data_IF_855104354057
#
_entry.id   IF_855104354057
#
_cell.length_a   1.000
_cell.length_b   1.000
_cell.length_c   1.000
_cell.angle_alpha   90.00
_cell.angle_beta   90.00
_cell.angle_gamma   90.00
#
_symmetry.space_group_name_H-M   'P 1'
#
loop_
_entity.id
_entity.type
_entity.pdbx_description
1 polymer ?
#
# COMPACT_ATOMS: atom_id res chain seq x y z
N UNK A 1 26.34 -14.90 -9.37
CA UNK A 1 27.04 -13.78 -9.92
C UNK A 1 28.03 -12.75 -8.69
N UNK A 2 27.12 -12.29 -7.65
CA UNK A 2 27.43 -11.01 -6.82
C UNK A 2 28.00 -11.65 -5.88
N UNK A 3 28.21 -12.95 -5.05
CA UNK A 3 29.12 -13.88 -4.04
C UNK A 3 30.42 -14.14 -4.84
N UNK A 4 30.17 -14.08 -5.87
CA UNK A 4 32.07 -13.90 -6.35
C UNK A 4 32.62 -12.56 -6.49
N UNK A 5 31.67 -12.13 -7.41
CA UNK A 5 32.65 -10.68 -7.78
C UNK A 5 32.73 -9.48 -6.56
N UNK A 6 31.45 -9.26 -5.98
CA UNK A 6 31.41 -8.43 -4.88
C UNK A 6 32.83 -8.32 -3.78
N UNK A 7 33.24 -9.72 -3.16
CA UNK A 7 34.47 -9.97 -2.53
C UNK A 7 36.05 -9.54 -3.15
N UNK A 8 35.49 -10.28 -4.53
CA UNK A 8 37.10 -9.47 -5.16
C UNK A 8 37.22 -7.88 -5.69
N UNK A 9 36.03 -7.45 -5.65
CA UNK A 9 35.96 -6.19 -5.73
C UNK A 9 36.57 -5.25 -4.35
N UNK A 10 36.24 -5.79 -3.67
CA UNK A 10 36.01 -5.40 -2.26
C UNK A 10 37.95 -5.57 -1.67
N UNK A 11 37.97 -6.60 -1.99
CA UNK A 11 39.36 -6.83 -1.65
C UNK A 11 40.42 -6.41 -2.49
N UNK A 12 40.46 -5.89 -3.78
CA UNK A 12 40.86 -5.26 -4.17
C UNK A 12 40.62 -3.55 -3.69
N UNK A 13 40.22 -2.76 -3.49
CA UNK A 13 39.61 -1.73 -2.77
C UNK A 13 40.32 -1.77 -0.76
N UNK A 14 40.72 -2.65 -0.60
CA UNK A 14 40.76 -3.04 0.75
C UNK A 14 39.67 -2.60 1.33
N UNK A 15 38.20 -3.07 1.36
CA UNK A 15 37.26 -2.72 2.10
C UNK A 15 36.70 -4.19 2.64
N UNK A 16 36.97 -4.21 3.83
CA UNK A 16 35.71 -5.39 4.58
C UNK A 16 34.37 -5.10 4.78
N UNK A 17 33.54 -6.42 4.46
CA UNK A 17 32.49 -6.45 4.61
C UNK A 17 32.04 -7.55 5.51
N UNK A 18 31.63 -7.53 6.43
CA UNK A 18 30.98 -8.07 7.71
C UNK A 18 30.02 -9.06 7.05
N UNK A 19 29.09 -8.76 6.60
CA UNK A 19 27.74 -9.25 6.01
C UNK A 19 27.30 -9.00 4.43
N UNK A 20 26.81 -10.30 3.61
CA UNK A 20 26.32 -9.78 2.15
C UNK A 20 24.66 -9.22 2.61
N UNK A 21 24.18 -9.27 3.52
CA UNK A 21 22.76 -8.61 3.90
C UNK A 21 22.58 -7.16 4.22
N UNK A 22 21.64 -6.77 4.93
CA UNK A 22 21.45 -5.94 5.80
C UNK A 22 21.86 -5.89 6.90
N UNK A 23 22.18 -4.77 7.26
CA UNK A 23 22.63 -4.56 8.96
C UNK A 23 21.80 -3.62 9.58
N UNK A 24 21.81 -3.18 10.91
CA UNK A 24 20.98 -2.51 11.47
C UNK A 24 21.78 -1.29 11.49
N UNK A 25 22.86 -0.89 11.05
CA UNK A 25 23.84 0.17 10.98
C UNK A 25 23.02 1.29 10.68
N UNK A 26 23.49 2.73 11.10
CA UNK A 26 22.89 4.03 10.66
C UNK A 26 22.95 4.46 9.64
N UNK A 27 22.63 4.97 8.71
CA UNK A 27 22.81 5.86 7.23
C UNK A 27 22.43 7.10 7.20
N UNK A 28 23.57 8.14 6.63
CA UNK A 28 23.71 9.39 6.69
C UNK A 28 22.10 9.81 5.66
N UNK A 29 21.31 10.68 6.16
CA UNK A 29 19.94 10.93 5.42
C UNK A 29 20.56 12.49 4.90
N UNK A 30 20.29 12.78 4.11
CA UNK A 30 20.50 14.62 3.30
C UNK A 30 19.51 15.02 2.79
N UNK A 31 19.34 16.58 3.42
CA UNK A 31 18.20 17.33 2.92
C UNK A 31 18.41 18.58 2.39
N UNK A 32 18.22 18.92 1.68
CA UNK A 32 18.08 19.91 1.00
C UNK A 32 16.80 20.64 1.10
N UNK A 33 16.26 21.65 1.60
CA UNK A 33 15.08 22.86 1.85
C UNK A 33 15.78 24.22 2.19
N UNK A 34 14.82 24.89 0.84
CA UNK A 34 14.33 26.34 0.95
C UNK A 34 14.78 26.86 2.37
N UNK A 35 15.17 28.14 2.41
CA UNK A 35 15.34 28.88 4.00
C UNK A 35 13.75 29.40 4.95
N UNK A 36 13.01 28.80 5.82
CA UNK A 36 12.08 28.82 6.24
C UNK A 36 11.54 27.07 6.37
N UNK A 37 11.37 26.17 5.81
CA UNK A 37 11.41 25.06 5.62
C UNK A 37 12.12 24.47 7.38
N UNK A 38 11.46 23.82 7.55
CA UNK A 38 11.42 22.67 8.91
C UNK A 38 12.41 21.61 7.94
N UNK A 39 13.79 21.47 8.62
CA UNK A 39 14.29 20.28 8.15
C UNK A 39 14.31 19.14 9.07
N UNK A 40 13.89 17.65 8.77
CA UNK A 40 14.36 16.78 9.23
C UNK A 40 15.85 16.79 9.75
N UNK A 41 16.31 16.39 11.19
CA UNK A 41 17.83 16.37 11.61
C UNK A 41 17.84 15.49 12.71
N UNK A 42 19.08 15.08 13.40
CA UNK A 42 19.08 13.97 14.33
C UNK A 42 19.00 12.47 14.01
N UNK A 43 19.07 11.92 14.99
CA UNK A 43 18.44 10.43 14.47
C UNK A 43 17.20 10.11 14.64
N UNK A 44 16.96 9.66 13.05
CA UNK A 44 15.38 9.03 12.96
C UNK A 44 15.51 8.05 12.18
N UNK A 45 13.94 7.56 12.68
CA UNK A 45 13.58 6.35 11.89
C UNK A 45 13.32 6.54 10.21
N UNK A 46 13.13 5.30 9.50
CA UNK A 46 13.19 5.29 8.35
C UNK A 46 11.62 5.85 8.08
N UNK A 47 10.91 5.67 8.49
CA UNK A 47 9.13 6.11 8.67
C UNK A 47 9.28 7.61 9.31
N UNK A 48 9.80 8.06 10.08
CA UNK A 48 9.92 9.70 9.90
C UNK A 48 10.21 10.37 8.94
N UNK A 49 11.16 9.94 7.60
CA UNK A 49 10.73 10.61 6.58
C UNK A 49 9.79 10.40 5.45
N UNK A 50 9.31 9.55 5.49
CA UNK A 50 7.92 9.39 4.81
C UNK A 50 6.83 10.42 5.36
N UNK A 51 6.82 10.24 6.87
CA UNK A 51 6.04 10.95 7.71
C UNK A 51 6.41 12.91 7.29
N UNK A 52 7.49 13.23 7.45
CA UNK A 52 7.96 14.70 7.12
C UNK A 52 7.97 14.86 5.53
N UNK A 53 7.74 14.18 4.48
CA UNK A 53 7.51 14.15 3.36
C UNK A 53 5.78 14.30 3.20
N UNK A 54 4.92 13.82 3.79
CA UNK A 54 3.56 13.90 3.75
C UNK A 54 3.58 15.14 4.70
N UNK A 55 4.06 15.58 5.91
CA UNK A 55 3.65 16.99 6.58
C UNK A 55 4.08 18.05 5.48
N UNK A 56 5.22 18.19 4.57
CA UNK A 56 5.29 19.04 3.63
C UNK A 56 4.52 19.01 2.49
N UNK A 57 3.65 18.09 2.43
CA UNK A 57 2.70 17.79 1.48
C UNK A 57 1.39 18.38 1.46
N UNK A 58 1.19 18.35 3.41
CA UNK A 58 0.20 19.03 3.97
C UNK A 58 -0.90 17.69 3.71
N UNK A 59 -0.38 16.38 3.90
CA UNK A 59 -1.29 15.17 4.06
C UNK A 59 -1.13 14.56 5.22
N UNK A 60 -1.92 14.39 5.97
CA UNK A 60 -2.31 13.43 7.10
C UNK A 60 -2.25 11.99 6.76
N UNK A 61 -1.55 11.12 6.80
CA UNK A 61 -1.50 9.82 6.56
C UNK A 61 -2.28 8.98 6.61
N UNK A 62 -2.96 9.56 8.35
CA UNK A 62 -4.23 9.22 8.98
C UNK A 62 -5.41 8.76 7.93
N UNK A 63 -5.64 9.91 7.59
CA UNK A 63 -7.18 10.80 6.99
C UNK A 63 -7.07 9.60 5.63
N UNK A 64 -5.44 9.73 4.63
CA UNK A 64 -5.44 9.16 3.77
C UNK A 64 -5.75 7.40 3.67
N UNK A 65 -5.26 6.96 4.64
CA UNK A 65 -5.37 6.06 5.43
C UNK A 65 -6.62 5.15 5.06
N UNK A 66 -7.46 5.95 6.15
CA UNK A 66 -9.04 5.79 6.01
C UNK A 66 -9.72 5.82 5.08
N UNK A 67 -9.59 7.01 4.21
CA UNK A 67 -10.38 7.39 3.07
C UNK A 67 -10.14 6.26 1.66
N UNK A 68 -8.75 5.93 1.86
CA UNK A 68 -8.41 5.39 0.32
C UNK A 68 -8.46 3.58 0.64
N UNK A 69 -8.06 2.92 2.41
CA UNK A 69 -7.78 1.84 2.12
C UNK A 69 -8.78 1.18 3.42
N UNK A 70 -10.12 0.56 3.70
CA UNK A 70 -10.44 -0.47 4.40
C UNK A 70 -10.62 -2.32 3.59
N UNK A 71 -10.03 -2.92 5.11
CA UNK A 71 -10.67 -4.46 4.78
C UNK A 71 -11.67 -4.83 3.94
N UNK A 72 -11.94 -5.20 2.69
CA UNK A 72 -13.27 -5.16 1.97
C UNK A 72 -13.91 -6.42 2.98
N UNK A 73 -13.14 -7.48 3.66
CA UNK A 73 -14.35 -8.92 4.11
C UNK A 73 -14.65 -7.65 5.60
N UNK A 74 -13.70 -7.48 6.61
CA UNK A 74 -14.24 -6.86 7.81
C UNK A 74 -15.53 -5.92 7.80
N UNK A 75 -15.07 -4.63 6.55
CA UNK A 75 -16.09 -3.87 6.02
C UNK A 75 -17.53 -4.07 5.95
N UNK A 76 -17.73 -5.38 5.05
CA UNK A 76 -18.37 -5.99 4.38
C UNK A 76 -19.14 -7.04 5.62
N UNK A 77 -18.62 -7.49 6.06
CA UNK A 77 -19.26 -8.52 6.87
C UNK A 77 -19.82 -7.59 8.02
N UNK A 78 -19.12 -6.14 8.45
CA UNK A 78 -19.93 -5.55 9.70
C UNK A 78 -21.36 -4.69 8.91
N UNK A 79 -20.99 -5.03 7.96
CA UNK A 79 -22.61 -4.58 7.32
C UNK A 79 -23.64 -5.87 6.78
N UNK A 80 -23.51 -7.05 7.38
CA UNK A 80 -24.07 -8.31 6.93
C UNK A 80 -23.78 -8.93 5.52
N UNK A 81 -23.17 -8.02 4.86
CA UNK A 81 -22.72 -8.96 3.19
C UNK A 81 -21.24 -10.01 3.44
N UNK A 82 -21.59 -10.75 2.59
CA UNK A 82 -20.59 -11.93 2.60
C UNK A 82 -19.56 -11.25 1.52
N UNK A 83 -18.43 -12.29 1.61
CA UNK A 83 -17.29 -11.77 0.65
C UNK A 83 -16.33 -12.64 -0.18
N UNK A 84 -16.88 -13.37 -1.53
CA UNK A 84 -16.06 -14.07 -2.21
C UNK A 84 -14.87 -13.58 -3.02
N UNK A 85 -13.75 -14.14 -2.90
CA UNK A 85 -12.89 -14.34 -3.44
C UNK A 85 -12.95 -14.91 -5.41
N UNK A 86 -13.09 -14.31 -6.51
CA UNK A 86 -13.27 -14.77 -7.73
C UNK A 86 -11.65 -15.04 -8.53
N UNK A 87 -11.35 -15.86 -8.76
CA UNK A 87 -9.81 -15.73 -9.50
C UNK A 87 -9.76 -16.73 -10.74
N UNK A 88 -11.34 -16.95 -11.22
CA UNK A 88 -11.69 -17.63 -12.45
C UNK A 88 -10.92 -17.33 -13.93
N UNK A 89 -10.80 -16.12 -13.69
CA UNK A 89 -9.96 -15.11 -14.56
C UNK A 89 -8.78 -14.71 -13.64
N UNK A 90 -7.44 -15.42 -13.42
CA UNK A 90 -6.10 -15.32 -12.84
C UNK A 90 -5.79 -14.06 -13.14
N UNK A 91 -5.81 -13.62 -14.01
CA UNK A 91 -5.10 -12.29 -15.00
C UNK A 91 -6.18 -10.97 -14.87
N UNK A 92 -7.02 -10.77 -14.20
CA UNK A 92 -8.50 -10.37 -13.61
C UNK A 92 -9.24 -10.75 -12.36
N UNK A 93 -8.66 -11.06 -11.31
CA UNK A 93 -9.13 -11.56 -9.98
C UNK A 93 -10.29 -10.38 -9.88
N UNK A 94 -11.51 -10.67 -9.15
CA UNK A 94 -12.61 -10.15 -8.31
C UNK A 94 -13.42 -10.65 -7.01
N UNK A 95 -13.13 -9.37 -6.05
CA UNK A 95 -14.11 -9.25 -5.11
C UNK A 95 -15.38 -9.74 -5.52
N UNK A 96 -16.17 -10.59 -5.00
CA UNK A 96 -17.75 -10.45 -4.68
C UNK A 96 -18.14 -9.87 -3.64
N UNK A 97 -18.85 -9.03 -3.06
CA UNK A 97 -19.33 -8.54 -2.34
C UNK A 97 -21.02 -9.16 -2.14
N UNK A 98 -21.84 -9.63 -1.60
CA UNK A 98 -23.05 -10.44 -1.70
C UNK A 98 -24.00 -10.01 -0.86
N UNK A 99 -25.33 -9.26 -0.65
CA UNK A 99 -26.08 -9.33 0.05
C UNK A 99 -27.63 -9.03 0.34
N UNK A 100 -28.36 -9.84 0.43
CA UNK A 100 -29.73 -10.06 0.19
C UNK A 100 -29.41 -10.73 -1.90
N UNK A 101 -30.08 -9.78 -2.51
CA UNK A 101 -29.80 -10.01 -4.25
C UNK A 101 -29.12 -8.91 -4.81
N UNK A 102 -28.11 -8.18 -4.17
CA UNK A 102 -27.13 -7.60 -4.22
C UNK A 102 -26.04 -7.89 -4.19
N UNK A 103 -25.29 -7.70 -5.40
CA UNK A 103 -24.52 -8.30 -5.77
C UNK A 103 -23.82 -6.80 -6.53
N UNK A 104 -21.89 -6.62 -5.59
CA UNK A 104 -21.25 -6.16 -6.08
C UNK A 104 -19.60 -6.30 -6.52
N UNK A 105 -19.29 -6.51 -7.32
CA UNK A 105 -18.33 -6.80 -8.09
C UNK A 105 -16.69 -5.84 -8.23
N UNK A 106 -16.02 -5.67 -7.59
CA UNK A 106 -14.80 -5.11 -7.45
C UNK A 106 -13.51 -6.00 -8.00
N UNK A 107 -13.09 -5.04 -9.07
CA UNK A 107 -11.94 -5.74 -9.46
C UNK A 107 -10.50 -5.31 -9.30
N UNK A 108 -9.66 -6.02 -8.94
CA UNK A 108 -8.20 -6.29 -8.26
C UNK A 108 -7.42 -4.99 -8.86
N UNK A 109 -6.75 -3.82 -8.54
CA UNK A 109 -5.94 -3.13 -9.54
C UNK A 109 -6.83 -2.15 -10.33
N UNK A 110 -7.98 -1.99 -10.21
CA UNK A 110 -9.43 -0.81 -10.68
C UNK A 110 -9.79 0.33 -10.05
N UNK A 111 -10.08 1.21 -10.51
CA UNK A 111 -11.28 2.33 -9.78
C UNK A 111 -12.51 1.90 -10.05
N UNK A 112 -12.63 1.01 -10.29
CA UNK A 112 -14.26 0.52 -10.53
C UNK A 112 -14.93 0.01 -9.58
N UNK A 113 -16.10 -0.34 -9.56
CA UNK A 113 -16.88 -1.54 -9.00
C UNK A 113 -18.25 -1.67 -10.13
N UNK A 114 -18.84 -3.02 -10.12
CA UNK A 114 -20.27 -2.80 -10.33
C UNK A 114 -20.98 -3.44 -9.60
N UNK A 115 -22.55 -2.45 -9.85
CA UNK A 115 -23.26 -2.83 -8.54
C UNK A 115 -24.26 -3.63 -9.29
N UNK A 116 -24.87 -4.58 -9.22
CA UNK A 116 -25.72 -5.18 -10.42
C UNK A 116 -25.24 -5.70 -11.45
N UNK A 117 -24.34 -5.32 -12.03
CA UNK A 117 -24.01 -5.50 -13.61
C UNK A 117 -23.51 -3.78 -14.11
N UNK A 118 -24.06 -2.69 -13.35
CA UNK A 118 -23.89 -1.56 -13.64
C UNK A 118 -22.21 -1.15 -13.26
N UNK A 119 -22.01 -0.36 -13.98
CA UNK A 119 -20.39 0.38 -13.35
C UNK A 119 -20.53 1.81 -12.86
N UNK A 120 -19.69 1.77 -11.57
CA UNK A 120 -19.77 2.59 -10.74
C UNK A 120 -18.17 3.29 -10.55
N UNK A 121 -17.68 4.47 -11.22
CA UNK A 121 -16.63 4.85 -10.39
C UNK A 121 -16.07 5.18 -9.30
N UNK A 122 -14.94 4.54 -8.54
CA UNK A 122 -14.85 4.57 -6.84
C UNK A 122 -13.55 5.27 -6.48
N UNK A 123 -13.15 5.98 -5.40
CA UNK A 123 -12.40 7.08 -5.22
C UNK A 123 -11.05 6.58 -5.55
N UNK A 124 -10.78 5.37 -5.03
CA UNK A 124 -9.28 4.85 -5.58
C UNK A 124 -9.49 3.44 -5.93
N UNK A 125 -8.12 3.03 -5.67
CA UNK A 125 -7.90 1.54 -6.72
C UNK A 125 -8.26 0.27 -5.78
N UNK A 126 -8.35 -0.60 -5.60
CA UNK A 126 -8.56 -1.84 -4.92
C UNK A 126 -7.30 -2.71 -5.20
N UNK A 127 -6.95 -2.92 -3.53
CA UNK A 127 -5.31 -3.68 -3.65
C UNK A 127 -5.37 -4.97 -2.73
N UNK A 128 -4.82 -5.49 -3.40
CA UNK A 128 -4.87 -6.93 -2.85
C UNK A 128 -3.58 -7.06 -2.45
N UNK A 129 -2.79 -6.95 -1.07
CA UNK A 129 -1.46 -7.68 -0.83
C UNK A 129 -0.88 -8.88 -0.30
N UNK A 130 -1.82 -9.54 -1.08
CA UNK A 130 -1.57 -11.30 -1.06
C UNK A 130 -1.75 -12.11 -0.31
N UNK A 131 -2.43 -11.71 0.89
CA UNK A 131 -3.46 -12.29 1.81
C UNK A 131 -4.65 -11.47 2.25
N UNK A 132 -4.56 -10.41 2.46
CA UNK A 132 -6.29 -9.46 2.21
C UNK A 132 -6.43 -8.64 1.51
N UNK A 133 -7.38 -8.05 0.98
CA UNK A 133 -8.03 -7.30 -0.06
C UNK A 133 -8.77 -5.96 0.88
N UNK A 134 -7.78 -4.66 0.15
CA UNK A 134 -8.38 -3.48 0.93
C UNK A 134 -9.12 -2.75 -0.67
N UNK A 135 -10.26 -2.05 -0.57
CA UNK A 135 -10.84 -0.87 -0.91
C UNK A 135 -11.20 0.40 -0.48
N UNK A 136 -11.66 1.56 -1.24
CA UNK A 136 -11.58 2.50 -1.20
C UNK A 136 -12.82 2.58 -0.15
N UNK A 137 -13.68 3.65 1.07
CA UNK A 137 -14.57 3.27 1.58
C UNK A 137 -15.82 3.66 0.91
N UNK A 138 -16.22 4.66 0.07
CA UNK A 138 -17.24 4.26 -1.09
C UNK A 138 -17.18 2.91 -1.80
N UNK A 139 -16.62 2.21 -1.79
CA UNK A 139 -17.02 0.68 -2.24
C UNK A 139 -18.36 0.33 -1.15
N UNK A 140 -17.37 0.56 0.28
CA UNK A 140 -18.19 -0.29 1.45
C UNK A 140 -19.75 0.11 1.42
N UNK A 141 -19.89 2.01 1.15
CA UNK A 141 -21.21 2.66 0.89
C UNK A 141 -21.98 2.00 -0.40
N UNK A 142 -21.47 1.27 -1.08
CA UNK A 142 -22.42 0.78 -2.20
C UNK A 142 -23.63 -0.14 -1.47
N UNK A 143 -22.72 -1.13 -0.53
CA UNK A 143 -23.35 -2.00 0.19
C UNK A 143 -24.59 -1.39 1.12
N UNK A 144 -25.82 -1.51 0.43
CA UNK A 144 -27.43 -1.26 1.28
C UNK A 144 -27.87 -2.09 2.10
#
# INVERSE_FOLDING_TARGET
MNYTVGPMISERANIGWTTNGHTGEDVPLYIYAPEGCEKLGGLVDNTDVANYMAKLFGIELSDVTRMLFVPVRTAAEGKGAEVIWDDSDAKNPVVVITKGSDEIKVPINKNIAYVNGDAVKVSGVTVFNGINTYVPEDVIDLIK
#
